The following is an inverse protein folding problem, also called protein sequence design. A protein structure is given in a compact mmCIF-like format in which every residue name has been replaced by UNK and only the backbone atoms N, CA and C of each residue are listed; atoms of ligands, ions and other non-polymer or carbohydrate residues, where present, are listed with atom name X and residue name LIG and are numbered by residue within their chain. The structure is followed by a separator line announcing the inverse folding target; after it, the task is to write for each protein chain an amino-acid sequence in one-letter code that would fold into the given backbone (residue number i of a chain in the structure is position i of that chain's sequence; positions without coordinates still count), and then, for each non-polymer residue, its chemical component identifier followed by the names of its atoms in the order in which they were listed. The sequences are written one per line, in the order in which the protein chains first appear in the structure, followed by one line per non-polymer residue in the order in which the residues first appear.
data_IF_680846884794
#
_entry.id   IF_680846884794
#
_cell.length_a   1.000
_cell.length_b   1.000
_cell.length_c   1.000
_cell.angle_alpha   90.00
_cell.angle_beta   90.00
_cell.angle_gamma   90.00
#
_symmetry.space_group_name_H-M   'P 1'
#
loop_
_entity.id
_entity.type
_entity.pdbx_description
1 polymer ?
#
# COMPACT_ATOMS: atom_id res chain seq x y z
N UNK A 1 29.62 -7.91 -22.25
CA UNK A 1 30.18 -7.05 -20.73
C UNK A 1 30.72 -7.99 -20.20
N UNK A 2 32.38 -7.36 -19.52
CA UNK A 2 32.19 -7.94 -17.93
C UNK A 2 33.35 -6.82 -17.52
N UNK A 3 32.28 -6.23 -16.77
CA UNK A 3 32.42 -4.85 -15.32
C UNK A 3 32.67 -5.65 -14.74
N UNK A 4 32.49 -6.92 -14.63
CA UNK A 4 32.86 -7.94 -13.07
C UNK A 4 33.69 -9.26 -13.02
N UNK A 5 34.24 -8.45 -12.12
CA UNK A 5 35.97 -9.48 -12.41
C UNK A 5 35.37 -10.52 -11.11
N UNK A 6 34.52 -10.33 -10.38
CA UNK A 6 34.12 -11.46 -9.46
C UNK A 6 32.80 -10.82 -9.13
N UNK A 7 32.18 -11.77 -8.29
CA UNK A 7 30.84 -12.03 -7.84
C UNK A 7 29.86 -12.83 -8.44
N UNK A 8 28.54 -12.01 -8.51
CA UNK A 8 27.29 -12.83 -9.15
C UNK A 8 27.13 -12.90 -10.63
N UNK A 9 27.86 -14.07 -10.99
CA UNK A 9 27.92 -14.16 -12.36
C UNK A 9 26.30 -14.61 -13.39
N UNK A 10 25.47 -13.79 -13.10
CA UNK A 10 23.70 -14.48 -13.28
C UNK A 10 23.07 -13.57 -12.71
N UNK A 11 22.28 -12.84 -13.92
CA UNK A 11 21.60 -11.38 -14.07
C UNK A 11 20.09 -12.29 -13.40
N UNK A 12 20.00 -13.29 -13.43
CA UNK A 12 18.60 -13.96 -12.93
C UNK A 12 18.29 -14.39 -11.57
N UNK A 13 19.01 -14.02 -10.49
CA UNK A 13 19.53 -13.93 -9.09
C UNK A 13 17.91 -13.96 -8.13
N UNK A 14 17.07 -13.18 -8.75
CA UNK A 14 15.74 -13.33 -7.95
C UNK A 14 14.62 -14.74 -7.93
N UNK A 15 15.21 -15.27 -9.57
CA UNK A 15 14.46 -16.27 -9.85
C UNK A 15 15.24 -17.31 -9.11
N UNK A 16 16.14 -17.69 -9.42
CA UNK A 16 17.12 -18.95 -8.45
C UNK A 16 16.86 -18.65 -7.13
N UNK A 17 16.69 -17.78 -6.25
CA UNK A 17 16.51 -17.70 -4.70
C UNK A 17 14.99 -17.63 -4.51
N UNK A 18 14.21 -17.63 -5.52
CA UNK A 18 12.79 -17.85 -5.54
C UNK A 18 12.59 -19.78 -5.16
N UNK A 19 12.99 -20.29 -6.36
CA UNK A 19 12.94 -21.35 -6.91
C UNK A 19 13.89 -22.58 -5.99
N UNK A 20 15.18 -21.87 -4.90
CA UNK A 20 15.81 -22.24 -3.75
C UNK A 20 14.61 -22.39 -2.25
N UNK A 21 13.70 -21.01 -2.45
CA UNK A 21 13.09 -21.13 -1.16
C UNK A 21 11.84 -22.18 -1.83
N UNK A 22 11.32 -22.66 -2.85
CA UNK A 22 10.54 -23.50 -3.11
C UNK A 22 11.10 -25.07 -2.53
N UNK A 23 12.40 -25.33 -2.70
CA UNK A 23 12.97 -26.58 -2.56
C UNK A 23 12.84 -26.62 -1.30
N UNK A 24 13.06 -25.68 -0.51
CA UNK A 24 13.41 -25.72 0.97
C UNK A 24 11.64 -25.72 1.76
N UNK A 25 10.72 -25.61 0.74
CA UNK A 25 9.31 -25.28 1.45
C UNK A 25 8.78 -24.36 2.39
N UNK A 26 9.71 -22.99 1.49
CA UNK A 26 9.74 -21.55 2.33
C UNK A 26 8.83 -21.05 1.46
N UNK A 27 7.53 -20.56 1.94
CA UNK A 27 6.41 -19.22 1.00
C UNK A 27 7.18 -18.13 1.57
N UNK A 28 6.93 -17.33 0.56
CA UNK A 28 7.24 -15.69 0.52
C UNK A 28 6.08 -15.43 0.69
N UNK A 29 6.10 -14.82 1.52
CA UNK A 29 4.71 -13.52 1.96
C UNK A 29 5.41 -12.36 1.87
N UNK A 30 6.26 -11.32 0.57
CA UNK A 30 6.46 -9.86 0.49
C UNK A 30 5.29 -9.16 -0.41
N UNK A 31 5.45 -8.65 -0.10
CA UNK A 31 4.29 -7.63 -0.72
C UNK A 31 4.08 -7.72 -2.35
N UNK A 32 5.57 -8.09 -3.10
CA UNK A 32 5.74 -8.41 -4.19
C UNK A 32 4.78 -9.74 -4.92
N UNK A 33 5.19 -10.35 -4.16
CA UNK A 33 4.51 -11.96 -4.87
C UNK A 33 3.24 -11.58 -4.53
N UNK A 34 2.65 -11.02 -3.28
CA UNK A 34 1.13 -11.31 -3.14
C UNK A 34 0.50 -10.40 -3.96
N UNK A 35 0.88 -9.26 -5.22
CA UNK A 35 -0.06 -8.56 -5.25
C UNK A 35 -0.95 -9.06 -6.43
N UNK A 36 -2.11 -8.76 -6.57
CA UNK A 36 -2.66 -9.45 -7.60
C UNK A 36 -2.41 -9.60 -8.99
N UNK A 37 -1.56 -8.58 -9.79
CA UNK A 37 -1.38 -8.31 -10.96
C UNK A 37 0.24 -9.52 -11.11
N UNK A 38 0.52 -9.82 -10.26
CA UNK A 38 1.99 -11.04 -10.13
C UNK A 38 1.18 -12.18 -9.68
N UNK A 39 0.05 -12.02 -9.18
CA UNK A 39 -0.48 -13.68 -9.13
C UNK A 39 -1.19 -13.91 -10.41
N UNK A 40 -1.65 -12.93 -10.99
CA UNK A 40 -2.39 -13.57 -12.05
C UNK A 40 -1.68 -13.73 -12.85
N UNK A 41 -0.43 -12.85 -13.34
CA UNK A 41 0.72 -13.43 -14.82
C UNK A 41 0.81 -14.89 -14.46
N UNK A 42 1.92 -15.16 -12.80
CA UNK A 42 2.48 -15.96 -12.74
C UNK A 42 1.50 -17.69 -12.66
N UNK A 43 0.08 -17.23 -11.44
CA UNK A 43 -0.84 -18.36 -11.49
C UNK A 43 -1.98 -18.18 -11.87
N UNK A 44 -2.35 -17.41 -12.66
CA UNK A 44 -3.91 -16.92 -13.00
C UNK A 44 -5.02 -17.16 -11.86
N UNK A 45 -4.64 -16.91 -10.61
CA UNK A 45 -5.42 -16.61 -9.52
C UNK A 45 -5.83 -15.20 -9.50
N UNK A 46 -6.86 -14.97 -9.32
CA UNK A 46 -7.99 -13.98 -9.53
C UNK A 46 -8.83 -13.97 -7.68
N UNK A 47 -8.55 -13.14 -7.23
CA UNK A 47 -9.28 -12.37 -5.75
C UNK A 47 -10.77 -13.30 -5.74
N UNK A 48 -11.38 -13.99 -4.67
CA UNK A 48 -12.18 -14.57 -4.76
C UNK A 48 -13.42 -13.80 -3.69
N UNK A 49 -12.50 -13.55 -2.36
CA UNK A 49 -13.17 -13.17 -1.10
C UNK A 49 -12.28 -12.35 -0.56
N UNK A 50 -12.54 -10.75 -0.58
CA UNK A 50 -11.57 -9.82 0.18
C UNK A 50 -12.10 -9.18 1.68
N UNK A 51 -10.87 -9.07 2.06
CA UNK A 51 -11.18 -8.92 3.68
C UNK A 51 -10.63 -7.41 3.44
N UNK A 52 -10.88 -6.61 4.47
CA UNK A 52 -9.99 -6.03 5.03
C UNK A 52 -9.16 -6.32 6.52
N UNK A 53 -7.64 -6.45 6.40
CA UNK A 53 -6.73 -6.74 7.23
C UNK A 53 -5.83 -5.80 7.43
N UNK A 54 -6.07 -5.48 9.23
CA UNK A 54 -4.95 -4.64 9.79
C UNK A 54 -3.65 -5.05 10.25
N UNK A 55 -2.57 -4.82 10.62
CA UNK A 55 -1.58 -4.92 11.08
C UNK A 55 -0.45 -3.77 12.03
N UNK A 56 -0.80 -3.82 13.28
CA UNK A 56 -0.12 -3.22 13.42
C UNK A 56 1.66 -3.29 14.07
N UNK A 57 2.42 -2.14 14.25
CA UNK A 57 3.79 -2.02 14.22
C UNK A 57 4.36 -1.13 15.13
N UNK A 58 5.38 -1.15 16.04
CA UNK A 58 5.68 0.00 16.37
C UNK A 58 7.45 0.42 15.57
N UNK A 59 7.71 1.42 15.04
CA UNK A 59 9.20 1.60 13.71
C UNK A 59 8.88 2.81 14.56
N UNK A 60 10.22 3.22 14.77
CA UNK A 60 11.41 4.53 15.29
C UNK A 60 10.41 5.39 16.13
N UNK A 61 9.99 4.84 17.44
CA UNK A 61 9.03 4.89 18.45
C UNK A 61 7.80 5.88 17.81
N UNK A 62 7.50 5.63 16.86
CA UNK A 62 6.24 5.80 16.20
C UNK A 62 5.17 4.48 16.01
N UNK A 63 4.16 4.81 15.96
CA UNK A 63 3.08 3.56 16.29
C UNK A 63 2.49 4.45 14.29
N UNK A 64 2.55 2.37 13.56
CA UNK A 64 2.58 2.62 12.44
C UNK A 64 1.60 0.98 12.27
N UNK A 65 0.74 1.58 11.48
CA UNK A 65 -1.03 0.75 11.29
C UNK A 65 -0.80 0.88 9.36
N UNK A 66 -0.65 -0.82 9.23
CA UNK A 66 -0.33 -1.63 7.82
C UNK A 66 -2.34 -1.86 7.35
N UNK A 67 -2.97 -1.02 6.80
CA UNK A 67 -4.39 -1.46 6.42
C UNK A 67 -4.03 -2.00 4.81
N UNK A 68 -4.80 -3.17 4.29
CA UNK A 68 -4.73 -4.01 3.44
C UNK A 68 -6.07 -4.67 2.75
N UNK A 69 -6.08 -4.45 1.42
CA UNK A 69 -7.38 -5.41 1.25
C UNK A 69 -6.84 -6.71 0.61
N UNK A 70 -7.06 -7.90 1.04
CA UNK A 70 -6.08 -8.81 0.88
C UNK A 70 -7.38 -10.06 0.74
N UNK A 71 -7.06 -11.52 0.20
CA UNK A 71 -7.97 -12.76 -0.06
C UNK A 71 -6.81 -13.41 0.93
N UNK A 72 -7.15 -13.40 1.77
CA UNK A 72 -6.74 -14.21 2.90
C UNK A 72 -6.77 -16.00 3.09
N UNK A 73 -7.60 -16.13 2.02
CA UNK A 73 -7.46 -17.95 1.72
C UNK A 73 -6.39 -18.19 0.38
N UNK A 74 -6.31 -17.21 -0.20
CA UNK A 74 -5.62 -17.28 -1.79
C UNK A 74 -3.85 -16.68 -1.03
N UNK A 75 -4.23 -15.89 -0.39
CA UNK A 75 -2.71 -14.55 -0.17
C UNK A 75 -2.20 -13.83 -1.03
N UNK A 76 -3.64 -13.16 -1.26
CA UNK A 76 -3.35 -12.30 -2.73
C UNK A 76 -3.87 -10.55 -1.97
N UNK A 77 -2.79 -9.98 -2.45
CA UNK A 77 -2.82 -8.41 -1.81
C UNK A 77 -3.39 -7.52 -2.86
N UNK A 78 -4.58 -7.01 -2.64
CA UNK A 78 -5.44 -5.99 -3.62
C UNK A 78 -4.97 -4.77 -3.53
N UNK A 79 -4.90 -3.96 -2.62
CA UNK A 79 -4.68 -2.69 -2.06
C UNK A 79 -3.93 -2.49 -0.78
N UNK A 80 -3.14 -1.50 -0.26
CA UNK A 80 -2.55 -1.42 0.96
C UNK A 80 -2.53 0.31 1.09
N UNK A 81 -2.54 0.41 2.56
CA UNK A 81 -2.21 1.75 2.94
C UNK A 81 -1.27 1.90 4.56
N UNK A 82 -0.22 2.66 3.78
CA UNK A 82 0.46 3.36 5.57
C UNK A 82 0.05 4.33 5.95
N UNK A 83 -0.25 4.16 7.46
CA UNK A 83 -0.52 4.86 8.35
C UNK A 83 0.21 5.05 8.91
N UNK A 84 0.50 6.45 9.63
CA UNK A 84 1.37 6.81 10.83
C UNK A 84 0.94 7.42 11.37
N UNK A 85 0.87 7.64 13.24
CA UNK A 85 0.38 8.70 14.22
C UNK A 85 1.65 9.17 14.29
N UNK A 86 1.64 10.51 13.87
CA UNK A 86 2.61 11.69 14.19
C UNK A 86 2.95 11.56 15.49
N UNK A 87 4.38 11.90 15.64
CA UNK A 87 4.80 11.71 17.36
C UNK A 87 5.51 13.01 17.84
N UNK A 88 6.18 13.46 19.10
CA UNK A 88 6.55 14.59 19.01
C UNK A 88 7.78 15.45 18.49
N UNK A 89 8.48 14.33 17.64
CA UNK A 89 9.72 14.61 17.16
C UNK A 89 9.58 15.22 15.70
N UNK A 90 8.15 15.71 15.46
CA UNK A 90 7.69 16.21 13.99
C UNK A 90 8.42 17.64 13.87
N UNK A 91 9.25 17.67 12.72
CA UNK A 91 9.93 18.76 12.06
C UNK A 91 8.83 19.62 11.22
N UNK A 92 8.27 18.98 10.43
CA UNK A 92 7.21 19.73 9.15
C UNK A 92 6.47 20.33 9.95
N UNK A 93 6.05 22.08 9.99
CA UNK A 93 4.86 22.60 10.63
C UNK A 93 3.64 22.14 10.34
N UNK A 94 3.38 21.72 9.26
CA UNK A 94 1.69 21.29 8.50
C UNK A 94 1.55 19.86 9.46
N UNK A 95 2.46 19.17 9.61
CA UNK A 95 2.49 18.36 10.60
C UNK A 95 2.36 18.69 12.15
N UNK A 96 2.74 19.38 12.43
CA UNK A 96 2.81 19.77 14.21
C UNK A 96 1.17 19.82 14.96
N UNK A 97 1.98 18.78 15.81
CA UNK A 97 0.01 18.90 16.79
C UNK A 97 -0.65 17.63 16.54
N UNK A 98 -1.98 17.07 17.06
CA UNK A 98 -2.24 16.29 16.75
C UNK A 98 -2.90 15.42 15.46
N UNK A 99 -2.15 15.37 14.72
CA UNK A 99 -1.86 14.63 13.09
C UNK A 99 -1.78 13.39 12.99
N UNK A 100 -2.32 12.32 12.27
CA UNK A 100 -1.66 11.42 11.46
C UNK A 100 -1.05 11.19 9.83
N UNK A 101 -0.17 10.42 9.58
CA UNK A 101 0.18 10.89 8.13
C UNK A 101 -0.34 9.64 7.79
N UNK A 102 -0.66 9.51 6.45
CA UNK A 102 -0.75 8.38 5.30
C UNK A 102 0.46 8.55 4.43
N UNK A 103 1.16 7.63 4.29
CA UNK A 103 2.90 7.79 4.07
C UNK A 103 2.96 6.86 2.29
N UNK A 104 1.76 6.39 1.94
CA UNK A 104 1.59 5.40 1.11
C UNK A 104 0.40 5.25 0.76
N UNK A 105 -0.35 5.19 -0.39
CA UNK A 105 -1.74 3.98 -0.39
C UNK A 105 -1.73 4.01 -2.49
N UNK A 106 -1.54 2.59 -2.07
CA UNK A 106 -1.38 1.84 -3.06
C UNK A 106 -2.67 0.71 -3.34
N UNK A 107 -3.23 0.53 -4.60
CA UNK A 107 -4.49 0.13 -4.75
C UNK A 107 -3.95 -0.88 -6.33
N UNK A 108 -3.20 -2.00 -6.36
CA UNK A 108 -2.91 -2.58 -7.52
C UNK A 108 -4.12 -3.25 -8.32
N UNK A 109 -4.02 -2.51 -9.95
CA UNK A 109 -4.92 -2.55 -10.77
C UNK A 109 -4.78 -4.16 -11.16
N UNK A 110 -5.48 -5.32 -12.19
CA UNK A 110 -5.30 -5.57 -13.04
C UNK A 110 -4.28 -5.41 -13.91
N UNK A 111 -3.09 -6.19 -14.19
CA UNK A 111 -2.19 -5.50 -14.96
C UNK A 111 -3.43 -5.80 -16.71
N UNK A 112 -3.48 -4.62 -17.31
CA UNK A 112 -4.54 -4.67 -18.66
C UNK A 112 -4.06 -5.30 -19.82
N UNK A 113 -3.97 -6.56 -21.01
CA UNK A 113 -3.44 -6.74 -21.76
C UNK A 113 -4.34 -5.62 -22.49
N UNK A 114 -3.12 -4.87 -23.12
CA UNK A 114 -3.56 -3.86 -24.46
C UNK A 114 -5.06 -3.91 -25.35
N UNK A 115 -5.83 -4.94 -25.58
CA UNK A 115 -6.75 -5.40 -26.08
C UNK A 115 -8.21 -6.08 -25.75
N UNK A 116 -8.27 -5.91 -23.91
CA UNK A 116 -9.59 -6.65 -23.35
C UNK A 116 -10.27 -5.91 -22.70
N UNK A 117 -11.77 -5.12 -23.15
CA UNK A 117 -12.81 -4.82 -22.49
C UNK A 117 -13.23 -5.28 -21.64
N UNK A 118 -12.96 -6.00 -20.50
CA UNK A 118 -13.55 -6.93 -19.71
C UNK A 118 -14.03 -5.98 -17.90
N UNK A 119 -15.53 -6.81 -18.02
CA UNK A 119 -16.93 -6.40 -17.06
C UNK A 119 -15.81 -6.16 -15.40
N UNK A 120 -14.84 -7.56 -15.39
CA UNK A 120 -14.12 -7.17 -13.84
C UNK A 120 -13.80 -5.51 -13.74
N UNK A 121 -13.21 -4.84 -14.28
CA UNK A 121 -12.79 -3.40 -14.12
C UNK A 121 -13.32 -3.23 -13.32
N UNK A 122 -14.72 -3.44 -12.69
CA UNK A 122 -15.79 -2.43 -11.98
C UNK A 122 -15.60 -2.68 -10.61
N UNK A 123 -14.95 -4.16 -10.12
CA UNK A 123 -14.53 -5.30 -8.55
C UNK A 123 -13.74 -4.31 -7.65
N UNK A 124 -12.89 -3.41 -8.72
CA UNK A 124 -11.54 -2.94 -7.85
C UNK A 124 -11.87 -1.10 -7.85
N UNK A 125 -13.06 -0.86 -8.12
CA UNK A 125 -13.37 0.39 -8.30
C UNK A 125 -13.62 0.98 -6.75
N UNK A 126 -12.47 1.09 -6.05
CA UNK A 126 -13.48 1.39 -4.27
C UNK A 126 -11.96 1.10 -3.53
N UNK A 127 -11.43 -0.01 -3.28
CA UNK A 127 -10.78 -0.61 -2.29
C UNK A 127 -9.79 0.95 -2.16
N UNK A 128 -9.64 1.70 -2.94
CA UNK A 128 -8.56 3.29 -2.40
C UNK A 128 -9.28 3.97 -1.54
N UNK A 129 -10.59 4.43 -1.96
CA UNK A 129 -11.54 5.21 -0.90
C UNK A 129 -11.76 4.13 0.44
N UNK A 130 -12.05 3.30 0.35
CA UNK A 130 -12.60 2.00 1.29
C UNK A 130 -10.82 2.35 2.36
N UNK A 131 -10.26 2.05 2.05
CA UNK A 131 -8.91 2.31 2.83
C UNK A 131 -8.82 3.55 3.55
N UNK A 132 -9.05 4.77 2.40
CA UNK A 132 -9.01 6.06 3.19
C UNK A 132 -9.87 6.06 4.31
N UNK A 133 -11.00 5.90 4.17
CA UNK A 133 -12.30 5.89 5.17
C UNK A 133 -11.86 5.23 6.29
N UNK A 134 -11.10 4.15 6.61
CA UNK A 134 -10.75 3.18 7.74
C UNK A 134 -9.10 3.77 7.84
N UNK A 135 -8.57 4.64 7.62
CA UNK A 135 -7.39 5.67 7.85
C UNK A 135 -7.53 7.23 8.58
N UNK A 136 -9.06 7.26 8.26
CA UNK A 136 -9.35 8.30 8.78
C UNK A 136 -10.28 8.49 9.81
N UNK A 137 -11.04 6.73 9.70
CA UNK A 137 -11.61 6.23 11.66
C UNK A 137 -10.20 6.09 12.44
N UNK A 138 -9.45 5.33 12.10
CA UNK A 138 -8.76 5.01 13.14
C UNK A 138 -8.07 6.57 13.15
N UNK A 139 -7.52 7.62 12.73
CA UNK A 139 -6.77 8.56 12.47
C UNK A 139 -7.71 9.31 14.18
N UNK A 140 -8.93 9.05 14.24
CA UNK A 140 -10.20 10.67 14.68
C UNK A 140 -10.41 9.46 15.87
N UNK A 141 -10.73 8.28 16.06
CA UNK A 141 -11.11 7.50 17.16
C UNK A 141 -9.85 6.73 18.07
N UNK A 142 -8.42 6.06 17.51
CA UNK A 142 -7.74 5.80 18.26
C UNK A 142 -6.94 6.79 18.55
N UNK A 143 -5.72 7.14 17.04
CA UNK A 143 -5.17 8.21 17.11
C UNK A 143 -5.09 9.17 18.19
N UNK A 144 -6.46 10.14 18.39
CA UNK A 144 -6.87 11.05 18.71
C UNK A 144 -6.18 12.38 18.13
N UNK A 145 -6.07 12.10 16.59
CA UNK A 145 -5.69 12.68 15.29
C UNK A 145 -6.82 13.78 14.92
N UNK A 146 -6.74 15.43 15.22
CA UNK A 146 -7.55 16.42 14.60
C UNK A 146 -7.82 16.38 12.77
N UNK A 147 -5.93 16.09 12.58
CA UNK A 147 -5.92 16.84 11.37
C UNK A 147 -4.89 15.17 10.49
N UNK A 148 -5.55 14.67 9.28
CA UNK A 148 -4.71 14.06 8.48
C UNK A 148 -4.49 14.08 7.35
N UNK A 149 -3.01 13.99 7.60
CA UNK A 149 -1.81 14.35 6.09
C UNK A 149 -2.02 13.20 5.49
N UNK A 150 -1.25 13.67 4.35
CA UNK A 150 -1.02 12.76 3.10
C UNK A 150 -0.22 12.92 1.96
N UNK A 151 1.28 11.52 2.01
CA UNK A 151 1.93 12.33 0.79
C UNK A 151 1.71 11.93 -0.31
N UNK A 152 1.35 12.85 -1.30
CA UNK A 152 0.92 12.58 -2.51
C UNK A 152 1.77 13.24 -3.65
N UNK A 153 2.28 12.25 -4.63
CA UNK A 153 2.61 12.80 -6.20
C UNK A 153 1.64 13.82 -6.61
N UNK A 154 2.23 14.73 -7.31
CA UNK A 154 1.64 15.82 -8.20
C UNK A 154 0.37 15.13 -8.75
N UNK A 155 0.75 14.41 -9.60
CA UNK A 155 -0.47 13.79 -10.70
C UNK A 155 -1.79 13.13 -9.34
N UNK A 156 -1.32 12.91 -8.55
CA UNK A 156 -2.69 11.98 -7.63
C UNK A 156 -3.03 12.66 -7.14
N UNK A 157 -3.04 14.38 -6.88
CA UNK A 157 -3.59 15.23 -5.80
C UNK A 157 -5.45 15.51 -6.13
N UNK A 158 -5.52 15.20 -7.22
CA UNK A 158 -7.08 15.11 -7.98
C UNK A 158 -7.97 14.68 -7.03
N UNK A 159 -7.05 12.75 -7.23
CA UNK A 159 -8.00 12.02 -6.52
C UNK A 159 -8.53 12.13 -4.96
N UNK A 160 -7.41 12.64 -4.30
CA UNK A 160 -7.24 13.43 -2.72
C UNK A 160 -8.21 14.35 -2.86
N UNK A 161 -8.85 15.30 -3.77
CA UNK A 161 -9.39 16.79 -3.53
C UNK A 161 -10.84 16.29 -3.48
N UNK A 162 -11.07 15.00 -4.55
CA UNK A 162 -12.47 14.80 -4.33
C UNK A 162 -12.52 13.65 -3.32
N UNK A 163 -11.74 13.57 -2.54
CA UNK A 163 -11.95 12.84 -1.11
C UNK A 163 -12.38 13.83 0.27
N UNK A 164 -12.35 15.18 -0.35
CA UNK A 164 -12.51 15.99 0.47
C UNK A 164 -11.36 16.82 1.55
N UNK A 165 -9.95 16.55 0.34
CA UNK A 165 -8.49 16.95 0.79
C UNK A 165 -8.31 18.32 0.12
N UNK A 166 -7.43 18.88 0.59
CA UNK A 166 -6.90 20.08 0.37
C UNK A 166 -5.50 19.99 0.71
N UNK A 167 -4.74 21.20 -0.20
CA UNK A 167 -3.24 21.04 -0.19
C UNK A 167 -3.12 22.32 0.56
N UNK A 168 -2.04 21.73 1.46
CA UNK A 168 -1.18 22.46 2.99
C UNK A 168 0.56 22.01 2.29
N UNK A 169 0.96 22.97 1.92
CA UNK A 169 2.37 23.00 2.05
C UNK A 169 2.80 21.75 0.62
N UNK A 170 3.44 20.74 1.11
CA UNK A 170 3.72 19.66 0.26
C UNK A 170 2.80 18.47 0.60
N UNK A 171 1.68 19.06 1.09
CA UNK A 171 0.64 17.44 1.56
C UNK A 171 -0.63 17.98 1.40
N UNK A 172 -1.57 16.79 1.06
CA UNK A 172 -3.07 16.80 0.56
C UNK A 172 -3.49 16.42 2.37
N UNK A 173 -4.11 17.72 2.91
CA UNK A 173 -4.68 17.75 4.28
C UNK A 173 -6.40 17.69 4.37
N UNK A 174 -6.79 16.76 5.60
CA UNK A 174 -7.92 17.00 5.95
C UNK A 174 -8.52 17.15 7.10
N UNK A 175 -9.01 18.12 7.63
CA UNK A 175 -9.65 17.97 9.09
C UNK A 175 -10.50 17.40 9.06
N UNK A 176 -10.31 15.96 10.54
CA UNK A 176 -11.21 15.06 10.74
C UNK A 176 -11.95 15.85 12.12
N UNK A 177 -13.38 15.71 11.50
CA UNK A 177 -14.27 16.52 13.12
C UNK A 177 -14.80 15.35 13.50
#
# INVERSE_FOLDING_TARGET
MPLVTSGVEKGNLRELALARMEDLGLKCRDVRTREAGIQDIHHKIRPDEVELVRRDYAANEGWETFLSYEDTRQDILIGLLRLRKCGRNVTCPELVGRCSIVRELHVYGTAVPVHGRDVDKLQHQGYGTLLMEEAERIARKEHRSKKLAVISGVGTRHYYRKLGYELEGPYMVKCLA
#
